data_IF_815203727858
#
_entry.id   IF_815203727858
#
_cell.length_a   1.000
_cell.length_b   1.000
_cell.length_c   1.000
_cell.angle_alpha   90.00
_cell.angle_beta   90.00
_cell.angle_gamma   90.00
#
_symmetry.space_group_name_H-M   'P 1'
#
loop_
_entity.id
_entity.type
_entity.pdbx_description
1 polymer ?
#
# COMPACT_ATOMS: atom_id res chain seq x y z
N UNK A 1 18.05 -11.99 -6.87
CA UNK A 1 17.18 -10.68 -5.89
C UNK A 1 15.58 -11.91 -5.95
N UNK A 2 15.45 -11.00 -4.96
CA UNK A 2 13.62 -11.31 -4.46
C UNK A 2 12.61 -10.15 -4.91
N UNK A 3 11.63 -10.54 -5.34
CA UNK A 3 10.53 -10.02 -5.95
C UNK A 3 9.74 -9.60 -4.65
N UNK A 4 8.92 -7.78 -4.84
CA UNK A 4 8.02 -7.65 -3.63
C UNK A 4 7.03 -7.11 -4.65
N UNK A 5 5.82 -7.37 -4.33
CA UNK A 5 4.54 -6.66 -4.88
C UNK A 5 3.79 -6.30 -3.68
N UNK A 6 4.29 -4.77 -4.07
CA UNK A 6 3.02 -3.99 -3.43
C UNK A 6 1.71 -3.19 -3.88
N UNK A 7 1.45 -3.84 -3.25
CA UNK A 7 -0.62 -3.91 -3.59
C UNK A 7 -1.49 -3.10 -2.92
N UNK A 8 -1.84 -1.90 -3.59
CA UNK A 8 -3.03 -0.97 -3.06
C UNK A 8 -4.17 -1.75 -2.72
N UNK A 9 -5.17 -1.66 -1.49
CA UNK A 9 -6.09 -2.18 -1.30
C UNK A 9 -7.56 -1.89 -2.28
N UNK A 10 -7.87 -3.38 -2.66
CA UNK A 10 -8.87 -2.66 -3.36
C UNK A 10 -10.25 -1.57 -2.97
N UNK A 11 -11.10 -1.56 -4.00
CA UNK A 11 -11.84 -0.23 -3.59
C UNK A 11 -12.66 -0.43 -2.10
N UNK A 12 -13.06 0.32 -1.20
CA UNK A 12 -13.38 0.33 -0.10
C UNK A 12 -15.07 0.24 0.17
N UNK A 13 -15.74 -0.25 0.56
CA UNK A 13 -17.29 -0.04 0.81
C UNK A 13 -17.48 1.39 1.39
N UNK A 14 -16.73 2.17 1.60
CA UNK A 14 -16.78 3.75 2.08
C UNK A 14 -15.85 4.48 1.84
N UNK A 15 -16.16 5.67 1.55
CA UNK A 15 -14.50 6.56 1.71
C UNK A 15 -13.84 6.86 2.86
N UNK A 16 -12.76 7.31 3.11
CA UNK A 16 -11.92 7.76 3.88
C UNK A 16 -12.26 8.79 4.40
N UNK A 17 -12.63 9.23 5.82
CA UNK A 17 -13.32 10.18 6.71
C UNK A 17 -14.80 9.60 6.78
N UNK A 18 -14.99 8.63 6.74
CA UNK A 18 -17.04 8.44 6.65
C UNK A 18 -16.73 8.25 7.94
N UNK A 19 -17.93 7.26 7.78
CA UNK A 19 -18.61 6.80 9.46
C UNK A 19 -18.32 5.51 9.89
N UNK A 20 -17.74 4.79 8.98
CA UNK A 20 -16.89 3.58 9.85
C UNK A 20 -15.30 3.13 9.16
N UNK A 21 -14.55 3.51 10.48
CA UNK A 21 -13.07 3.48 10.62
C UNK A 21 -12.24 2.90 9.70
N UNK A 22 -12.57 1.13 9.39
CA UNK A 22 -12.46 0.48 9.04
C UNK A 22 -13.16 0.00 7.94
N UNK A 23 -13.55 0.26 6.87
CA UNK A 23 -14.23 -0.50 5.95
C UNK A 23 -13.82 -1.41 5.60
N UNK A 24 -14.53 -2.28 5.03
CA UNK A 24 -14.35 -3.87 4.01
C UNK A 24 -14.35 -3.18 2.60
N UNK A 25 -14.42 -4.04 1.74
CA UNK A 25 -14.14 -4.53 0.20
C UNK A 25 -15.87 -4.15 -0.24
N UNK A 26 -15.84 -2.85 -1.01
CA UNK A 26 -17.27 -3.03 -2.02
C UNK A 26 -16.97 -4.25 -2.72
N UNK A 27 -18.41 -4.58 -3.83
CA UNK A 27 -17.91 -5.77 -4.96
C UNK A 27 -16.89 -5.08 -5.74
N UNK A 28 -16.94 -4.51 -6.28
CA UNK A 28 -15.82 -3.54 -7.23
C UNK A 28 -14.54 -4.16 -6.59
N UNK A 29 -13.99 -3.69 -5.41
CA UNK A 29 -12.91 -4.26 -4.65
C UNK A 29 -13.06 -5.59 -4.88
N UNK A 30 -13.88 -6.76 -4.42
CA UNK A 30 -13.64 -7.88 -3.88
C UNK A 30 -13.36 -8.57 -5.66
N UNK A 31 -13.83 -7.86 -6.79
CA UNK A 31 -13.51 -8.30 -8.14
C UNK A 31 -12.39 -7.62 -8.15
N UNK A 32 -11.63 -6.55 -7.80
CA UNK A 32 -10.46 -6.31 -7.71
C UNK A 32 -9.20 -6.86 -7.51
N UNK A 33 -9.39 -7.74 -6.27
CA UNK A 33 -8.72 -8.39 -5.21
C UNK A 33 -8.20 -9.79 -5.78
N UNK A 34 -9.64 -10.34 -6.70
CA UNK A 34 -9.45 -11.74 -7.56
C UNK A 34 -8.58 -11.58 -8.42
N UNK A 35 -9.13 -10.01 -9.14
CA UNK A 35 -8.16 -9.69 -10.55
C UNK A 35 -6.26 -9.45 -10.09
N UNK A 36 -5.99 -9.52 -8.87
CA UNK A 36 -4.73 -9.11 -8.45
C UNK A 36 -4.20 -10.15 -8.18
N UNK A 37 -5.25 -11.43 -7.31
CA UNK A 37 -4.72 -12.66 -7.39
C UNK A 37 -4.22 -13.06 -8.41
N UNK A 38 -4.85 -13.46 -9.73
CA UNK A 38 -5.29 -13.89 -10.89
C UNK A 38 -3.37 -13.61 -11.74
N UNK A 39 -3.54 -12.05 -11.51
CA UNK A 39 -2.42 -11.86 -11.99
C UNK A 39 -1.00 -12.23 -11.29
N UNK A 40 -1.08 -12.34 -10.23
CA UNK A 40 -0.08 -12.94 -9.41
C UNK A 40 0.22 -14.06 -9.72
N UNK A 41 -0.65 -15.19 -9.48
CA UNK A 41 -0.51 -16.41 -10.12
C UNK A 41 -0.23 -16.88 -11.58
N UNK A 42 -0.64 -15.93 -12.64
CA UNK A 42 0.49 -15.85 -13.70
C UNK A 42 1.48 -15.75 -13.66
N UNK A 43 2.31 -15.47 -12.50
CA UNK A 43 3.81 -15.17 -12.64
C UNK A 43 4.66 -16.46 -12.85
N UNK A 44 5.71 -16.21 -13.53
CA UNK A 44 6.39 -17.78 -13.39
C UNK A 44 6.82 -18.41 -12.03
N UNK A 45 7.07 -19.72 -11.91
CA UNK A 45 6.68 -19.86 -10.51
C UNK A 45 7.79 -19.55 -9.75
N UNK A 46 9.35 -19.35 -10.24
CA UNK A 46 10.25 -18.28 -9.40
C UNK A 46 10.03 -16.96 -8.97
N UNK A 47 8.98 -16.39 -9.51
CA UNK A 47 8.49 -15.20 -9.24
C UNK A 47 7.56 -14.95 -8.49
N UNK A 48 6.75 -16.02 -8.80
CA UNK A 48 5.44 -15.76 -7.88
C UNK A 48 5.90 -15.66 -6.01
N UNK A 49 5.01 -15.04 -5.43
CA UNK A 49 5.01 -14.76 -4.09
C UNK A 49 5.11 -16.10 -3.02
N UNK A 50 5.82 -16.14 -2.00
CA UNK A 50 5.75 -17.22 -1.06
C UNK A 50 5.04 -17.11 0.20
N UNK A 51 5.04 -15.74 0.08
CA UNK A 51 4.07 -15.27 1.22
C UNK A 51 3.47 -14.08 1.25
N UNK A 52 2.35 -13.92 2.25
CA UNK A 52 1.41 -12.89 2.35
C UNK A 52 1.34 -11.86 3.56
N UNK A 53 2.04 -10.66 3.36
CA UNK A 53 1.86 -10.00 4.28
C UNK A 53 0.43 -8.54 3.95
N UNK A 54 0.00 -8.40 5.19
CA UNK A 54 -0.93 -6.99 4.97
C UNK A 54 -0.56 -6.18 6.08
N UNK A 55 -1.69 -5.30 5.74
CA UNK A 55 -1.71 -3.77 7.08
C UNK A 55 -3.04 -4.46 7.79
N UNK A 56 -3.07 -4.12 8.99
CA UNK A 56 -3.62 -4.70 9.73
C UNK A 56 -5.40 -4.02 9.58
N UNK A 57 -5.38 -3.37 8.55
CA UNK A 57 -7.05 -2.92 8.36
C UNK A 57 -7.58 -3.47 7.63
N UNK A 58 -9.15 -3.67 7.35
CA UNK A 58 -9.84 -4.84 7.04
C UNK A 58 -10.26 -4.68 5.18
N UNK A 59 -9.97 -3.70 5.19
CA UNK A 59 -9.48 -3.80 3.49
C UNK A 59 -8.74 -4.35 2.71
N UNK A 60 -7.47 -4.10 3.75
CA UNK A 60 -6.10 -4.61 3.34
C UNK A 60 -5.88 -5.89 3.20
N UNK A 61 -6.53 -6.58 4.56
CA UNK A 61 -6.69 -7.87 4.56
C UNK A 61 -7.79 -8.93 3.63
N UNK A 62 -8.84 -8.37 3.62
CA UNK A 62 -9.66 -8.87 2.35
C UNK A 62 -9.35 -8.90 1.03
N UNK A 63 -8.56 -7.56 0.98
CA UNK A 63 -7.79 -7.74 -0.79
C UNK A 63 -6.66 -8.63 -0.61
N UNK A 64 -6.08 -9.21 0.14
CA UNK A 64 -4.56 -10.08 0.39
C UNK A 64 -5.25 -11.72 0.32
N UNK A 65 -6.87 -12.30 0.93
CA UNK A 65 -7.38 -13.06 1.19
C UNK A 65 -7.47 -14.36 -0.15
N UNK A 66 -7.97 -13.81 -1.27
CA UNK A 66 -8.02 -14.36 -2.33
C UNK A 66 -6.81 -14.49 -3.11
N UNK A 67 -5.46 -14.14 -2.89
CA UNK A 67 -3.87 -14.47 -2.74
C UNK A 67 -3.48 -15.52 -2.00
N UNK A 68 -3.65 -15.05 -0.06
CA UNK A 68 -3.37 -16.41 0.67
C UNK A 68 -3.94 -17.50 0.25
N UNK A 69 -5.32 -17.92 -0.02
CA UNK A 69 -5.79 -19.12 -0.30
C UNK A 69 -5.21 -19.45 -1.86
N UNK A 70 -5.06 -18.85 -2.38
CA UNK A 70 -4.42 -19.40 -3.73
C UNK A 70 -3.29 -19.96 -3.74
N UNK A 71 -2.49 -19.55 -2.64
CA UNK A 71 -0.79 -19.91 -2.37
C UNK A 71 -1.19 -20.86 -1.30
N UNK A 72 -1.95 -20.95 -0.33
CA UNK A 72 -2.18 -22.02 0.68
C UNK A 72 -1.53 -21.45 1.34
N UNK A 73 -1.31 -20.23 2.23
CA UNK A 73 -0.62 -19.43 3.17
C UNK A 73 -1.30 -18.56 3.98
N UNK A 74 -0.91 -18.55 5.48
CA UNK A 74 -1.59 -17.47 6.47
C UNK A 74 -1.08 -16.20 6.08
N UNK A 75 -2.28 -15.09 5.96
CA UNK A 75 -1.71 -13.49 5.73
C UNK A 75 -0.86 -13.09 7.33
N UNK A 76 0.54 -12.76 6.60
CA UNK A 76 1.13 -12.12 8.05
C UNK A 76 0.39 -10.87 8.10
N UNK A 77 0.24 -10.07 9.70
CA UNK A 77 -0.46 -8.88 9.58
C UNK A 77 0.70 -8.24 10.17
N UNK A 78 1.10 -6.83 9.46
CA UNK A 78 1.91 -5.97 9.59
C UNK A 78 1.97 -4.52 10.16
N UNK A 79 1.52 -3.72 10.75
CA UNK A 79 1.41 -2.59 11.04
C UNK A 79 2.51 -1.62 10.37
N UNK A 80 3.57 -1.91 10.39
CA UNK A 80 4.69 -1.15 9.33
C UNK A 80 4.24 -0.96 7.87
N UNK A 81 3.27 -1.41 7.55
CA UNK A 81 2.85 -1.70 6.47
C UNK A 81 1.99 -0.89 6.19
N UNK A 82 1.10 0.07 7.57
CA UNK A 82 -0.36 0.26 7.53
C UNK A 82 -0.43 1.71 6.48
N UNK A 83 -1.71 2.34 6.76
CA UNK A 83 -1.44 3.89 6.03
C UNK A 83 -0.93 4.98 6.79
N UNK A 84 -0.42 5.79 6.49
CA UNK A 84 -0.37 7.17 6.89
C UNK A 84 -0.83 7.67 8.35
N UNK A 85 0.01 7.62 9.51
CA UNK A 85 -0.70 7.82 10.64
C UNK A 85 -1.01 9.41 11.27
N UNK A 86 -2.49 9.21 10.88
CA UNK A 86 -3.24 11.02 11.01
C UNK A 86 -3.09 11.62 12.51
N UNK A 87 -2.85 12.55 12.39
CA UNK A 87 -2.83 12.99 13.83
C UNK A 87 -3.63 12.58 14.74
N UNK A 88 -3.65 12.74 16.28
CA UNK A 88 -4.13 11.99 17.19
C UNK A 88 -5.14 13.28 17.62
N UNK A 89 -4.92 14.46 17.31
CA UNK A 89 -5.90 15.75 17.68
C UNK A 89 -6.91 16.03 16.84
N UNK A 90 -6.86 15.37 15.02
CA UNK A 90 -7.75 15.73 14.28
C UNK A 90 -9.10 14.52 14.05
N UNK A 91 -10.20 15.04 14.48
CA UNK A 91 -11.43 14.86 14.44
C UNK A 91 -11.65 13.81 12.89
N UNK A 92 -12.30 13.01 13.03
CA UNK A 92 -12.83 11.95 11.79
C UNK A 92 -13.13 13.26 10.48
N UNK A 93 -13.52 14.20 10.29
CA UNK A 93 -14.16 15.33 9.34
C UNK A 93 -12.64 16.08 8.84
N UNK A 94 -11.64 16.25 9.93
CA UNK A 94 -10.45 16.81 9.45
C UNK A 94 -9.45 16.18 8.92
N UNK A 95 -9.76 15.05 9.21
CA UNK A 95 -8.45 13.91 8.27
C UNK A 95 -8.49 14.26 6.63
N UNK A 96 -9.81 14.44 6.20
CA UNK A 96 -9.77 14.34 4.29
C UNK A 96 -8.84 15.66 4.20
N UNK A 97 -9.22 16.93 4.93
CA UNK A 97 -8.51 17.85 4.49
C UNK A 97 -7.18 18.08 4.74
N UNK A 98 -6.95 17.53 5.89
CA UNK A 98 -5.34 17.44 6.23
C UNK A 98 -4.67 16.81 5.35
N UNK A 99 -5.19 15.11 4.54
CA UNK A 99 -4.70 14.92 3.70
C UNK A 99 -4.60 15.24 2.63
N UNK A 100 -5.69 15.72 1.96
CA UNK A 100 -5.37 16.57 1.18
C UNK A 100 -4.52 17.93 0.59
N UNK A 101 -4.27 18.30 1.84
CA UNK A 101 -3.28 19.39 2.19
C UNK A 101 -1.71 18.72 2.30
N UNK A 102 -1.64 17.64 2.70
CA UNK A 102 -0.02 16.84 2.38
C UNK A 102 0.24 16.30 0.99
N UNK A 103 -0.88 16.18 0.80
CA UNK A 103 -0.65 15.52 -1.14
C UNK A 103 -0.32 16.96 -1.90
N UNK A 104 -0.13 18.24 -1.29
CA UNK A 104 0.06 19.56 -2.56
C UNK A 104 1.69 19.43 -1.87
N UNK A 105 2.03 18.79 -0.85
CA UNK A 105 3.74 19.07 -0.55
C UNK A 105 4.75 17.76 -0.45
N UNK A 106 5.53 18.36 0.43
CA UNK A 106 6.50 17.49 0.49
C UNK A 106 6.72 16.73 1.59
N UNK A 107 6.87 15.43 1.93
CA UNK A 107 7.03 13.99 3.55
C UNK A 107 7.24 15.52 4.41
N UNK A 108 8.45 16.13 4.48
CA UNK A 108 8.56 17.08 5.32
C UNK A 108 8.17 18.35 5.66
N UNK A 109 7.35 18.69 5.08
CA UNK A 109 5.92 19.52 5.79
C UNK A 109 4.73 18.98 6.02
N UNK A 110 4.43 17.95 5.67
CA UNK A 110 3.49 17.39 6.68
C UNK A 110 3.86 17.78 8.27
N UNK A 111 2.53 18.41 8.88
CA UNK A 111 2.64 18.77 10.11
C UNK A 111 1.76 17.98 10.72
N UNK A 112 2.26 17.04 11.93
CA UNK A 112 1.18 16.13 12.92
C UNK A 112 1.90 15.71 14.05
N UNK A 113 2.09 14.46 14.61
CA UNK A 113 2.44 14.18 15.74
C UNK A 113 4.28 13.05 15.97
N UNK A 114 4.42 12.57 13.89
CA UNK A 114 5.32 11.92 13.40
C UNK A 114 6.24 13.08 12.85
N UNK A 115 7.02 12.56 12.80
CA UNK A 115 8.43 12.93 11.52
C UNK A 115 7.64 11.97 10.07
N UNK A 116 7.17 12.77 9.17
CA UNK A 116 6.82 11.28 7.93
C UNK A 116 7.37 11.64 7.00
N UNK A 117 8.87 12.29 7.08
CA UNK A 117 10.20 11.73 5.72
C UNK A 117 10.90 10.82 7.06
N UNK A 118 11.08 10.37 7.86
CA UNK A 118 11.23 9.33 8.81
C UNK A 118 10.79 8.21 7.85
N UNK A 119 9.08 8.54 8.65
CA UNK A 119 7.69 7.70 8.58
C UNK A 119 7.94 7.05 7.18
N UNK A 120 8.22 7.74 6.31
CA UNK A 120 8.41 7.21 4.50
C UNK A 120 9.92 6.36 4.16
N UNK A 121 10.68 6.64 4.90
CA UNK A 121 11.86 5.91 4.53
C UNK A 121 11.57 4.27 5.78
N UNK A 122 10.86 4.28 6.82
CA UNK A 122 10.77 3.37 7.64
C UNK A 122 10.23 2.09 6.91
N UNK A 123 8.96 2.80 6.64
CA UNK A 123 8.09 2.11 5.45
C UNK A 123 8.98 1.17 4.28
N UNK A 124 9.74 2.20 3.92
CA UNK A 124 10.47 1.30 2.63
C UNK A 124 11.58 0.42 3.08
N UNK A 125 12.33 0.86 3.99
CA UNK A 125 13.17 -0.04 4.90
C UNK A 125 12.72 -1.44 5.55
N UNK A 126 11.38 -1.70 6.11
CA UNK A 126 10.67 -2.67 6.23
C UNK A 126 10.01 -3.37 5.41
N UNK A 127 10.65 -3.37 3.87
CA UNK A 127 10.20 -4.17 2.87
C UNK A 127 11.78 -4.73 2.69
N UNK A 128 12.73 -4.27 3.04
CA UNK A 128 14.30 -4.76 2.29
C UNK A 128 14.18 -6.21 3.19
N UNK A 129 14.52 -7.16 2.32
CA UNK A 129 14.58 -8.44 2.86
C UNK A 129 14.00 -9.80 3.45
N UNK A 130 12.30 -9.18 2.36
CA UNK A 130 11.09 -9.71 2.52
C UNK A 130 11.58 -10.85 1.36
N UNK A 131 11.75 -11.53 1.09
CA UNK A 131 11.64 -13.20 -0.04
C UNK A 131 10.75 -12.17 -0.95
N UNK A 132 10.63 -13.21 -1.93
CA UNK A 132 9.00 -13.10 -2.65
C UNK A 132 7.55 -13.10 -2.04
N UNK A 133 7.69 -11.81 -1.85
CA UNK A 133 5.61 -11.60 -0.90
C UNK A 133 5.46 -10.61 -1.78
N UNK A 134 3.75 -10.79 -1.68
CA UNK A 134 2.79 -9.98 -1.74
C UNK A 134 2.11 -9.04 -0.57
N UNK A 135 2.70 -7.52 -0.32
CA UNK A 135 2.06 -6.70 0.41
C UNK A 135 1.06 -6.04 -0.14
N UNK A 136 0.33 -6.55 1.29
CA UNK A 136 -1.29 -5.51 0.73
C UNK A 136 -1.53 -4.24 1.74
N UNK A 137 -1.29 -3.30 1.47
CA UNK A 137 -1.09 -1.74 1.84
C UNK A 137 -1.97 -0.65 1.28
N UNK A 138 -2.02 0.69 1.42
CA UNK A 138 -2.74 1.59 1.20
C UNK A 138 -2.01 2.60 -0.17
N UNK A 139 -3.10 3.65 -0.22
CA UNK A 139 -2.71 4.37 -1.14
C UNK A 139 -1.18 5.28 -0.80
N UNK A 140 -1.04 6.02 0.04
CA UNK A 140 -0.15 7.21 0.69
C UNK A 140 1.35 5.87 1.10
N UNK A 141 0.90 4.86 1.80
CA UNK A 141 2.07 4.11 1.73
C UNK A 141 2.72 3.32 0.66
N UNK A 142 2.53 3.58 -0.59
CA UNK A 142 2.84 3.12 -1.45
C UNK A 142 3.30 3.78 -2.00
N UNK A 143 3.18 5.65 -1.88
CA UNK A 143 3.59 6.84 -2.47
C UNK A 143 4.58 6.85 -1.54
N UNK A 144 4.89 6.67 -0.17
CA UNK A 144 6.31 7.09 0.70
C UNK A 144 7.28 5.90 0.06
N UNK A 145 6.86 4.78 -0.52
CA UNK A 145 7.92 3.51 -1.10
C UNK A 145 8.43 4.31 -2.00
N UNK A 146 7.55 4.61 -3.20
CA UNK A 146 8.00 5.17 -4.40
C UNK A 146 8.64 6.18 -4.24
N UNK A 147 8.00 7.35 -3.80
CA UNK A 147 8.60 8.89 -3.47
C UNK A 147 10.58 8.24 -2.52
N UNK A 148 10.47 7.49 -1.31
CA UNK A 148 11.96 7.25 -1.51
C UNK A 148 12.78 6.56 -2.71
N UNK A 149 12.22 5.66 -3.23
CA UNK A 149 13.08 4.78 -4.38
C UNK A 149 13.40 5.80 -5.59
N UNK A 150 12.70 6.71 -5.39
CA UNK A 150 12.87 7.87 -6.88
C UNK A 150 13.82 8.74 -6.39
N UNK A 151 13.91 8.81 -4.85
CA UNK A 151 14.58 10.47 -4.71
C UNK A 151 14.00 11.59 -4.46
N UNK A 152 12.40 11.40 -4.74
CA UNK A 152 11.50 12.55 -4.61
C UNK A 152 10.72 13.26 -3.19
N UNK A 153 11.40 14.82 -3.04
CA UNK A 153 10.59 14.82 -1.74
C UNK A 153 8.82 14.65 -1.72
N UNK A 154 8.48 14.92 -3.41
CA UNK A 154 6.64 15.16 -3.32
C UNK A 154 6.11 13.54 -2.36
N UNK A 155 4.73 13.89 -1.97
CA UNK A 155 3.93 12.89 -0.57
C UNK A 155 3.46 12.11 -2.16
N UNK A 156 3.09 13.05 -3.25
CA UNK A 156 2.30 12.54 -4.36
C UNK A 156 3.65 11.78 -5.88
N UNK A 157 4.24 10.77 -5.47
CA UNK A 157 5.15 10.16 -7.05
C UNK A 157 4.11 9.79 -7.97
N UNK A 158 2.99 9.07 -7.65
CA UNK A 158 1.76 8.63 -8.68
C UNK A 158 0.97 8.32 -8.13
N UNK A 159 0.17 8.26 -8.46
CA UNK A 159 -1.48 7.93 -8.41
C UNK A 159 -1.99 6.22 -8.60
N UNK A 160 -1.40 5.43 -7.48
CA UNK A 160 -1.66 4.11 -7.95
C UNK A 160 -3.54 3.94 -7.76
N UNK A 161 -3.66 2.81 -8.48
CA UNK A 161 -5.45 2.69 -8.41
C UNK A 161 -5.56 1.63 -7.57
N UNK A 162 -7.11 1.69 -7.35
CA UNK A 162 -7.42 0.10 -6.31
C UNK A 162 -7.05 -1.23 -6.89
N UNK A 163 -6.26 -1.56 -6.28
CA UNK A 163 -5.70 -2.90 -6.37
C UNK A 163 -4.51 -3.06 -7.57
N UNK A 164 -3.85 -2.01 -7.81
CA UNK A 164 -2.86 -1.97 -8.67
C UNK A 164 -1.38 -2.27 -8.08
N UNK A 165 -0.80 -2.89 -8.38
CA UNK A 165 0.46 -3.64 -8.15
C UNK A 165 1.72 -3.30 -8.61
N UNK A 166 2.73 -2.46 -7.66
CA UNK A 166 3.86 -2.21 -7.81
C UNK A 166 4.89 -3.39 -7.42
N UNK A 167 6.12 -3.33 -8.49
CA UNK A 167 6.67 -4.26 -9.06
C UNK A 167 8.12 -3.75 -7.99
N UNK A 168 8.78 -4.56 -6.82
CA UNK A 168 9.76 -3.90 -6.72
C UNK A 168 10.76 -5.28 -6.86
N UNK A 169 12.22 -5.18 -6.58
CA UNK A 169 13.06 -6.00 -6.25
C UNK A 169 14.13 -5.47 -5.08
N UNK A 170 14.60 -7.29 -4.25
CA UNK A 170 15.23 -6.76 -3.69
C UNK A 170 16.46 -7.54 -3.32
N UNK A 171 17.46 -7.02 -2.81
CA UNK A 171 19.19 -8.28 -2.79
C UNK A 171 19.18 -8.57 -1.40
N UNK A 172 18.24 -7.71 -0.46
CA UNK A 172 18.46 -8.01 1.11
C UNK A 172 19.16 -7.11 2.12
N UNK A 173 19.34 -6.38 1.18
CA UNK A 173 20.64 -4.72 1.61
C UNK A 173 19.35 -3.54 0.97
N UNK A 174 19.21 -3.84 -0.25
CA UNK A 174 18.76 -2.82 -1.15
C UNK A 174 17.46 -3.00 -1.47
N UNK A 175 16.42 -2.12 -1.82
CA UNK A 175 15.05 -2.09 -2.29
C UNK A 175 15.05 -0.98 -3.26
N UNK A 176 14.25 -1.85 -4.78
CA UNK A 176 14.34 -0.98 -6.17
C UNK A 176 13.19 -1.41 -6.59
N UNK A 177 12.92 0.02 -7.23
CA UNK A 177 11.59 0.04 -7.97
C UNK A 177 12.00 -0.63 -9.59
N UNK A 178 10.87 -1.62 -9.96
CA UNK A 178 10.80 -2.52 -11.34
C UNK A 178 9.51 -1.44 -11.78
N UNK A 179 8.66 -1.91 -11.65
CA UNK A 179 7.51 -1.10 -12.22
C UNK A 179 6.37 -0.15 -11.24
N UNK A 180 6.14 0.39 -11.59
CA UNK A 180 4.85 1.36 -10.90
C UNK A 180 3.17 0.57 -11.54
N UNK A 181 2.58 0.42 -10.36
CA UNK A 181 1.51 -0.23 -10.70
C UNK A 181 0.59 1.03 -11.50
N UNK A 182 -0.55 0.27 -12.03
CA UNK A 182 -1.71 1.02 -12.99
C UNK A 182 -2.23 2.22 -12.27
N UNK A 183 -2.06 3.78 -13.00
CA UNK A 183 -2.22 4.83 -12.20
C UNK A 183 -4.03 4.94 -12.26
N UNK A 184 -4.70 5.60 -11.09
CA UNK A 184 -6.07 6.12 -11.56
C UNK A 184 -6.28 6.96 -12.16
N UNK A 185 -7.41 6.78 -13.07
CA UNK A 185 -7.50 8.14 -14.50
C UNK A 185 -8.37 9.06 -13.60
N UNK A 186 -8.96 9.02 -12.35
CA UNK A 186 -9.71 10.01 -11.73
C UNK A 186 -9.54 10.15 -10.27
N UNK A 187 -9.53 11.07 -9.10
CA UNK A 187 -9.74 11.87 -8.62
C UNK A 187 -9.84 10.37 -7.44
N UNK A 188 -9.21 9.62 -6.45
CA UNK A 188 -8.98 8.85 -5.86
C UNK A 188 -8.84 9.19 -4.23
N UNK A 189 -10.09 9.77 -3.91
CA UNK A 189 -10.22 10.46 -2.61
C UNK A 189 -11.88 10.00 -2.39
#
# INVERSE_FOLDING_TARGET
MARLYLIRHGKPSATWGGNDDDPGLDETGQAQARAARDWLMALPAAERPTRVVSSPLRRCRETAEPTAQALGVDIEVDARVGEIPTPAALSLAERGPWLRKSFAGTWAEIEGDLDYDAWRREIAASLIGRGNTAVFSHYVATNAVVSELLGVPQVLAFRPDHASITVLETDGVTLTLVEKGREATTGVL
#
